data_IF_473793660189
#
_entry.id   IF_473793660189
#
_cell.length_a   1.000
_cell.length_b   1.000
_cell.length_c   1.000
_cell.angle_alpha   90.00
_cell.angle_beta   90.00
_cell.angle_gamma   90.00
#
_symmetry.space_group_name_H-M   'P 1'
#
loop_
_entity.id
_entity.type
_entity.pdbx_description
1 polymer ?
#
# COMPACT_ATOMS: atom_id res chain seq x y z
N UNK A 1 42.53 -31.79 -28.55
CA UNK A 1 40.63 -31.68 -28.30
C UNK A 1 40.05 -30.78 -29.10
N UNK A 2 38.90 -32.28 -30.07
CA UNK A 2 38.14 -32.39 -30.94
C UNK A 2 37.10 -31.16 -30.40
N UNK A 3 37.00 -30.29 -31.74
CA UNK A 3 36.86 -29.06 -31.47
C UNK A 3 34.61 -29.10 -31.18
N UNK A 4 34.58 -30.69 -31.54
CA UNK A 4 32.84 -30.86 -31.11
C UNK A 4 32.67 -30.82 -29.38
N UNK A 5 33.42 -30.54 -28.94
CA UNK A 5 33.66 -30.30 -27.52
C UNK A 5 33.68 -28.83 -27.04
N UNK A 6 34.57 -28.40 -27.33
CA UNK A 6 34.10 -26.79 -27.61
C UNK A 6 32.71 -26.86 -28.17
N UNK A 7 32.06 -26.63 -29.17
CA UNK A 7 31.01 -26.28 -30.14
C UNK A 7 29.67 -26.81 -28.67
N UNK A 8 29.84 -27.94 -28.09
CA UNK A 8 28.93 -28.61 -27.58
C UNK A 8 29.04 -27.20 -25.96
N UNK A 9 29.82 -27.13 -25.37
CA UNK A 9 30.26 -26.54 -24.32
C UNK A 9 29.91 -24.96 -24.42
N UNK A 10 30.07 -24.28 -25.78
CA UNK A 10 29.46 -23.22 -26.41
C UNK A 10 27.91 -22.97 -26.25
N UNK A 11 27.42 -23.69 -27.10
CA UNK A 11 25.87 -24.28 -26.68
C UNK A 11 25.00 -23.90 -25.20
N UNK A 12 25.41 -25.04 -24.54
CA UNK A 12 25.44 -25.05 -23.43
C UNK A 12 25.46 -23.69 -22.42
N UNK A 13 26.63 -22.96 -22.89
CA UNK A 13 26.57 -21.76 -22.29
C UNK A 13 26.13 -20.45 -22.66
N UNK A 14 25.45 -20.20 -24.18
CA UNK A 14 24.43 -20.11 -24.63
C UNK A 14 23.25 -19.74 -24.02
N UNK A 15 22.86 -21.22 -24.32
CA UNK A 15 21.57 -21.62 -23.02
C UNK A 15 21.37 -20.90 -22.27
N UNK A 16 22.34 -21.01 -21.21
CA UNK A 16 22.26 -20.98 -19.72
C UNK A 16 22.26 -19.66 -19.55
N UNK A 17 22.86 -18.54 -20.45
CA UNK A 17 22.79 -16.76 -20.59
C UNK A 17 21.33 -16.65 -20.65
N UNK A 18 20.91 -17.35 -21.84
CA UNK A 18 19.79 -16.59 -22.08
C UNK A 18 18.52 -17.24 -20.85
N UNK A 19 18.49 -18.36 -19.56
CA UNK A 19 17.91 -18.43 -19.23
C UNK A 19 18.17 -17.65 -17.82
N UNK A 20 19.27 -17.17 -17.94
CA UNK A 20 19.44 -16.01 -16.65
C UNK A 20 19.22 -14.63 -17.38
N UNK A 21 18.84 -14.82 -18.27
CA UNK A 21 18.41 -12.85 -18.72
C UNK A 21 16.95 -13.19 -19.11
N UNK A 22 16.26 -14.40 -19.24
CA UNK A 22 14.58 -14.10 -19.08
C UNK A 22 13.74 -14.16 -17.88
N UNK A 23 14.36 -14.15 -16.99
CA UNK A 23 13.93 -13.38 -15.93
C UNK A 23 13.48 -12.01 -16.23
N UNK A 24 12.20 -11.42 -16.57
CA UNK A 24 11.85 -9.70 -16.45
C UNK A 24 12.54 -9.51 -14.99
N UNK A 25 13.60 -8.81 -14.94
CA UNK A 25 13.10 -8.38 -13.75
C UNK A 25 12.00 -7.03 -13.68
N UNK A 26 11.43 -7.58 -13.55
CA UNK A 26 9.98 -6.46 -13.48
C UNK A 26 10.32 -5.36 -12.76
N UNK A 27 10.38 -4.68 -13.43
CA UNK A 27 10.52 -3.99 -13.51
C UNK A 27 8.94 -2.77 -11.79
N UNK A 28 9.11 -3.43 -10.51
CA UNK A 28 7.83 -3.09 -10.20
C UNK A 28 7.34 -2.01 -10.60
N UNK A 29 6.02 -1.91 -11.14
CA UNK A 29 5.40 -0.51 -11.36
C UNK A 29 5.47 0.06 -10.41
N UNK A 30 5.10 1.61 -10.42
CA UNK A 30 5.28 2.55 -9.06
C UNK A 30 4.20 1.78 -7.98
N UNK A 31 4.76 1.44 -6.90
CA UNK A 31 3.82 0.66 -6.44
C UNK A 31 2.48 0.84 -5.83
N UNK A 32 1.35 0.86 -6.39
CA UNK A 32 -0.51 0.88 -5.91
C UNK A 32 -0.21 0.53 -4.46
N UNK A 33 -0.15 1.49 -3.47
CA UNK A 33 -0.52 0.51 -2.10
C UNK A 33 -2.34 0.42 -2.16
N UNK A 34 -2.97 -0.63 -1.84
CA UNK A 34 -4.71 -0.96 -1.65
C UNK A 34 -4.84 -0.64 -0.50
N UNK A 35 -5.69 0.37 -0.46
CA UNK A 35 -6.38 0.08 1.16
C UNK A 35 -8.15 -0.11 1.17
N UNK A 36 -8.04 -1.50 1.40
CA UNK A 36 -9.55 -1.95 1.31
C UNK A 36 -10.65 -1.46 2.03
N UNK A 37 -10.19 -1.20 3.22
CA UNK A 37 -10.74 -0.79 4.32
C UNK A 37 -10.09 0.39 5.05
N UNK A 38 -11.34 1.12 5.68
CA UNK A 38 -12.67 1.04 6.18
C UNK A 38 -13.27 1.07 4.99
N UNK A 39 -14.78 0.49 4.89
CA UNK A 39 -15.09 0.65 4.02
C UNK A 39 -16.03 2.07 4.05
N UNK A 40 -17.92 1.88 3.31
CA UNK A 40 -18.52 2.89 3.05
C UNK A 40 -19.57 3.42 4.24
N UNK A 41 -19.51 2.49 5.12
CA UNK A 41 -20.56 2.77 6.63
C UNK A 41 -21.40 2.19 6.15
N UNK A 42 -22.57 3.47 6.97
CA UNK A 42 -22.53 4.14 8.01
C UNK A 42 -21.30 3.83 9.28
N UNK A 43 -20.31 4.09 9.78
CA UNK A 43 -19.68 3.78 11.18
C UNK A 43 -20.92 4.65 12.35
N UNK A 44 -20.57 4.18 13.70
CA UNK A 44 -21.09 4.71 14.87
C UNK A 44 -19.59 5.66 15.51
N UNK A 45 -20.23 6.68 16.25
CA UNK A 45 -19.61 7.37 16.79
C UNK A 45 -19.23 6.42 18.30
N UNK A 46 -18.27 6.17 18.69
CA UNK A 46 -17.44 5.32 19.65
C UNK A 46 -17.00 4.02 19.45
N UNK A 47 -17.44 4.30 18.26
CA UNK A 47 -16.85 2.59 17.79
C UNK A 47 -15.52 2.26 17.24
N UNK A 48 -14.70 1.39 16.99
CA UNK A 48 -13.72 0.81 16.36
C UNK A 48 -13.74 0.37 15.40
N UNK A 49 -12.97 1.23 14.03
CA UNK A 49 -12.92 0.46 12.97
C UNK A 49 -11.90 0.38 12.41
N UNK A 50 -11.29 -0.40 11.02
CA UNK A 50 -9.98 -1.34 10.92
C UNK A 50 -9.69 -0.73 9.49
N UNK A 51 -8.50 -0.06 9.44
CA UNK A 51 -7.61 0.44 7.71
C UNK A 51 -7.33 -0.78 7.86
N UNK A 52 -7.12 -1.09 6.72
CA UNK A 52 -6.54 -2.25 6.07
C UNK A 52 -5.56 -2.63 4.74
N UNK A 53 -4.19 -2.88 4.59
CA UNK A 53 -3.68 -2.20 3.46
C UNK A 53 -2.86 -3.19 2.87
N UNK A 54 -2.54 -3.41 1.76
CA UNK A 54 -1.36 -4.49 1.15
C UNK A 54 -0.88 -3.52 0.15
N UNK A 55 0.41 -3.91 -0.13
CA UNK A 55 1.51 -3.09 -1.13
C UNK A 55 2.67 -3.88 -1.59
N UNK A 56 2.10 -4.59 -2.78
CA UNK A 56 3.30 -6.12 -2.91
C UNK A 56 4.49 -5.66 -3.37
N UNK A 57 4.67 -4.46 -3.84
CA UNK A 57 6.64 -3.73 -4.02
C UNK A 57 7.24 -3.33 -2.80
N UNK A 58 5.99 -3.34 -1.54
CA UNK A 58 6.40 -3.12 0.01
C UNK A 58 7.40 -3.48 0.62
N UNK A 59 8.67 -3.12 1.28
CA UNK A 59 9.45 -3.84 2.31
C UNK A 59 8.38 -3.91 3.45
N UNK A 60 7.98 -5.17 4.19
CA UNK A 60 7.76 -5.46 5.34
C UNK A 60 8.28 -5.00 6.50
N UNK A 61 9.76 -3.93 6.36
CA UNK A 61 10.27 -3.79 7.40
C UNK A 61 10.59 -2.03 7.16
N UNK A 62 9.32 -1.51 6.42
CA UNK A 62 9.09 -0.26 6.11
C UNK A 62 8.07 0.12 6.67
N UNK A 63 7.93 1.26 7.38
CA UNK A 63 7.00 1.57 8.28
C UNK A 63 5.79 2.29 7.24
N UNK A 64 4.38 2.95 7.78
CA UNK A 64 3.57 3.54 7.00
C UNK A 64 3.09 3.92 8.14
N UNK A 65 2.68 5.05 7.35
CA UNK A 65 1.71 6.48 8.25
C UNK A 65 0.03 6.62 8.17
N UNK A 66 -0.75 5.94 8.72
CA UNK A 66 -2.22 5.82 8.43
C UNK A 66 -2.90 7.10 8.79
N UNK A 67 -3.95 7.34 8.37
CA UNK A 67 -4.31 8.85 8.42
C UNK A 67 -5.59 8.79 8.35
N UNK A 68 -6.50 9.02 9.44
CA UNK A 68 -8.03 9.46 9.13
C UNK A 68 -8.51 10.70 8.16
N UNK A 69 -8.76 10.97 7.27
CA UNK A 69 -8.64 12.58 6.89
C UNK A 69 -10.54 12.84 6.11
N UNK A 70 -10.99 14.19 7.26
CA UNK A 70 -12.08 14.77 6.84
C UNK A 70 -11.96 15.71 5.57
N UNK A 71 -13.10 15.67 5.23
CA UNK A 71 -13.69 16.81 4.13
C UNK A 71 -14.07 17.74 4.88
N UNK A 72 -13.74 18.97 4.75
CA UNK A 72 -14.71 20.29 4.54
C UNK A 72 -15.42 20.55 4.26
N UNK A 73 -15.66 20.58 3.00
CA UNK A 73 -16.94 20.88 2.17
C UNK A 73 -16.69 19.22 1.02
N UNK A 74 -17.50 19.52 -0.21
CA UNK A 74 -17.53 18.31 -1.38
C UNK A 74 -16.30 18.28 -1.72
N UNK A 75 -15.71 17.24 -1.15
CA UNK A 75 -14.55 16.46 -1.76
C UNK A 75 -13.48 17.35 -1.62
N UNK A 76 -13.63 18.35 -0.43
CA UNK A 76 -12.28 19.22 -0.07
C UNK A 76 -11.23 18.80 0.82
N UNK A 77 -10.28 17.67 1.27
CA UNK A 77 -9.66 17.28 2.10
C UNK A 77 -9.03 18.27 3.08
N UNK A 78 -9.17 18.61 4.59
CA UNK A 78 -8.54 19.65 4.88
C UNK A 78 -8.38 19.00 6.36
N UNK A 79 -8.69 18.20 7.31
CA UNK A 79 -8.34 18.04 8.97
C UNK A 79 -7.86 16.41 8.58
N UNK A 80 -6.80 16.37 9.29
CA UNK A 80 -6.51 14.49 10.01
C UNK A 80 -6.78 14.74 11.28
N UNK A 81 -8.23 13.90 11.35
CA UNK A 81 -8.66 13.32 12.57
C UNK A 81 -8.00 12.40 13.36
N UNK A 82 -7.25 11.77 12.32
CA UNK A 82 -6.44 10.30 13.00
C UNK A 82 -5.20 10.66 12.65
N UNK A 83 -3.89 10.38 13.36
CA UNK A 83 -2.83 9.33 12.49
C UNK A 83 -2.25 8.50 13.55
N UNK A 84 -1.33 7.75 13.00
CA UNK A 84 -0.68 6.48 13.46
C UNK A 84 0.36 6.21 12.89
N UNK A 85 1.73 5.92 13.30
CA UNK A 85 2.55 5.26 12.35
C UNK A 85 2.94 3.70 13.08
N UNK A 86 2.93 2.31 11.96
CA UNK A 86 2.77 1.31 12.20
C UNK A 86 3.63 0.59 11.11
N UNK A 87 4.36 -0.77 12.04
CA UNK A 87 5.28 -1.44 10.99
C UNK A 87 4.95 -2.27 9.74
N UNK A 88 5.47 -2.61 8.77
CA UNK A 88 5.15 -3.72 7.81
C UNK A 88 4.10 -2.63 6.97
N UNK A 89 5.01 -2.23 5.57
CA UNK A 89 4.26 -1.77 4.54
C UNK A 89 3.71 -2.44 3.76
N UNK A 90 4.45 -4.02 3.61
CA UNK A 90 3.54 -5.04 2.74
C UNK A 90 1.84 -5.37 2.75
N UNK A 91 1.88 -5.66 4.28
CA UNK A 91 0.23 -6.08 4.84
C UNK A 91 0.05 -5.74 6.00
N UNK A 92 -0.72 -5.01 6.65
CA UNK A 92 -1.36 -4.93 8.01
C UNK A 92 -2.68 -4.19 7.89
N UNK A 93 -2.90 -4.23 9.42
CA UNK A 93 -4.18 -3.56 9.39
C UNK A 93 -3.85 -2.66 10.72
N UNK A 94 -4.93 -2.05 11.25
CA UNK A 94 -4.86 -0.79 12.25
C UNK A 94 -6.17 -0.52 12.55
N UNK A 95 -6.37 -0.86 14.06
CA UNK A 95 -7.77 -0.65 14.04
C UNK A 95 -7.52 1.15 14.59
N UNK A 96 -8.65 1.72 14.84
CA UNK A 96 -8.79 3.44 14.69
C UNK A 96 -10.03 3.64 15.50
N UNK A 97 -10.56 4.54 16.73
CA UNK A 97 -11.70 4.60 17.49
C UNK A 97 -12.23 6.32 16.84
N UNK A 98 -13.64 6.19 16.60
CA UNK A 98 -14.71 7.03 15.59
C UNK A 98 -14.91 7.79 17.08
N UNK A 99 -14.05 8.60 17.37
CA UNK A 99 -14.22 9.85 18.49
C UNK A 99 -15.65 10.57 18.89
N UNK A 100 -16.16 10.48 19.46
CA UNK A 100 -17.53 11.12 19.76
C UNK A 100 -17.49 13.00 19.15
N UNK A 101 -16.46 13.32 18.83
CA UNK A 101 -16.30 14.82 18.33
C UNK A 101 -15.91 14.99 16.92
N UNK A 102 -16.31 13.68 16.06
CA UNK A 102 -16.37 13.60 14.89
C UNK A 102 -17.17 13.86 14.21
N UNK A 103 -17.41 14.97 13.41
CA UNK A 103 -18.62 15.50 12.41
C UNK A 103 -19.63 14.52 11.61
N UNK A 104 -20.26 14.06 11.80
CA UNK A 104 -21.33 13.25 11.33
C UNK A 104 -21.97 13.54 9.84
N UNK A 105 -21.75 14.78 9.46
CA UNK A 105 -21.98 15.51 8.38
C UNK A 105 -21.49 15.68 7.28
N UNK A 106 -19.72 15.09 7.56
CA UNK A 106 -18.24 15.42 6.47
C UNK A 106 -18.27 13.96 6.04
N UNK A 107 -18.14 13.21 4.99
CA UNK A 107 -16.67 12.57 4.28
C UNK A 107 -16.00 12.58 5.05
N UNK A 108 -15.07 11.39 5.39
CA UNK A 108 -13.98 10.79 6.00
C UNK A 108 -13.49 9.87 4.53
N UNK A 109 -12.27 9.74 4.53
CA UNK A 109 -11.39 8.13 4.17
C UNK A 109 -10.16 8.04 4.97
N UNK A 110 -9.57 6.95 4.40
CA UNK A 110 -8.38 6.49 4.93
C UNK A 110 -6.96 6.71 4.30
N UNK A 111 -6.00 7.53 4.47
CA UNK A 111 -4.93 7.12 3.59
C UNK A 111 -3.90 6.31 4.56
N UNK A 112 -3.31 5.72 3.60
CA UNK A 112 -1.67 4.69 4.24
C UNK A 112 -0.59 5.39 3.11
N UNK A 113 0.25 5.37 3.90
CA UNK A 113 1.33 6.30 3.15
C UNK A 113 2.85 5.60 3.49
N UNK A 114 3.20 5.05 2.80
CA UNK A 114 4.68 4.07 3.45
C UNK A 114 6.11 5.22 3.86
N UNK A 115 6.53 5.33 5.10
CA UNK A 115 7.59 5.81 5.25
C UNK A 115 9.00 5.83 4.87
N UNK A 116 9.06 6.05 3.58
CA UNK A 116 10.36 5.78 3.14
C UNK A 116 10.89 6.83 2.25
N UNK A 117 12.24 6.74 1.78
CA UNK A 117 12.82 7.97 0.53
C UNK A 117 12.24 7.96 -0.60
N UNK A 118 11.92 8.97 -1.32
CA UNK A 118 11.13 9.34 -2.71
C UNK A 118 11.37 7.85 -3.73
N UNK A 119 10.46 7.52 -4.05
CA UNK A 119 9.02 7.85 -4.04
C UNK A 119 7.81 7.25 -3.06
N UNK A 120 7.41 8.34 -2.21
CA UNK A 120 6.00 7.87 -1.95
C UNK A 120 4.89 6.97 -2.08
N UNK A 121 4.99 6.16 -2.03
CA UNK A 121 4.07 4.98 -2.19
C UNK A 121 2.68 5.93 -1.04
N UNK A 122 1.49 5.85 -1.45
CA UNK A 122 0.48 5.88 -0.96
C UNK A 122 -1.11 5.51 -1.68
N UNK A 123 -1.82 5.23 -0.55
CA UNK A 123 -3.07 4.69 -1.15
C UNK A 123 -4.28 4.92 -0.51
N UNK A 124 -5.44 4.99 -0.55
CA UNK A 124 -6.89 5.68 0.13
C UNK A 124 -7.60 4.61 -0.12
N UNK A 125 -8.35 4.65 0.61
CA UNK A 125 -9.53 3.61 0.90
C UNK A 125 -10.97 4.65 0.47
N UNK A 126 -11.94 3.44 0.02
CA UNK A 126 -12.72 4.79 -0.51
C UNK A 126 -13.71 5.43 0.48
N UNK A 127 -14.50 6.62 0.44
CA UNK A 127 -15.13 7.59 1.13
C UNK A 127 -16.39 6.78 1.94
N UNK A 128 -16.49 7.33 3.28
CA UNK A 128 -16.89 6.45 4.51
C UNK A 128 -17.88 7.52 5.46
N UNK A 129 -19.36 7.09 5.81
CA UNK A 129 -19.55 8.14 6.40
C UNK A 129 -20.21 7.78 8.34
N UNK A 130 -20.06 9.04 8.86
CA UNK A 130 -20.60 8.72 10.25
C UNK A 130 -21.63 8.98 11.17
N UNK A 131 -23.03 8.00 12.05
CA UNK A 131 -23.77 8.08 12.35
C UNK A 131 -23.44 8.38 13.92
#
# INVERSE_FOLDING_TARGET
MSGKFLTIFTILFALLATIASSTPLEKRAPGDMHVPSPGPGPWKKGSVQVVSWWCNPCNPKDSVTVRIIQYSGPGTPIRIVYTETVENAYVGSLKFPIKNNWDVKKLYFASVTVNRVPPYITGRSVDFKIF
#
